data_IF_746686977904
#
_entry.id   IF_746686977904
#
_cell.length_a   1.000
_cell.length_b   1.000
_cell.length_c   1.000
_cell.angle_alpha   90.00
_cell.angle_beta   90.00
_cell.angle_gamma   90.00
#
_symmetry.space_group_name_H-M   'P 1'
#
loop_
_entity.id
_entity.type
_entity.pdbx_description
1 polymer ?
#
# COMPACT_ATOMS: atom_id res chain seq x y z
N UNK A 1 -43.73 4.53 -5.28
CA UNK A 1 -42.68 4.08 -3.94
C UNK A 1 -41.47 3.21 -5.05
N UNK A 2 -40.04 3.97 -5.41
CA UNK A 2 -39.05 3.31 -5.85
C UNK A 2 -38.88 2.33 -5.26
N UNK A 3 -38.24 1.21 -5.64
CA UNK A 3 -38.02 -0.31 -5.24
C UNK A 3 -36.15 0.69 -5.43
N UNK A 4 -35.40 0.50 -4.19
CA UNK A 4 -34.01 0.29 -4.27
C UNK A 4 -33.95 -1.09 -4.70
N UNK A 5 -32.64 -1.46 -4.94
CA UNK A 5 -32.06 -3.12 -5.54
C UNK A 5 -31.41 -2.84 -3.96
N UNK A 6 -32.38 -4.38 -3.72
CA UNK A 6 -31.89 -5.27 -2.42
C UNK A 6 -30.12 -4.97 -2.09
N UNK A 7 -29.47 -5.28 -3.34
CA UNK A 7 -28.25 -4.98 -3.07
C UNK A 7 -27.39 -3.97 -2.63
N UNK A 8 -28.08 -2.47 -2.70
CA UNK A 8 -27.41 -1.43 -2.21
C UNK A 8 -28.01 -1.06 -0.80
N UNK A 9 -29.15 -1.66 -0.66
CA UNK A 9 -29.85 -1.78 1.08
C UNK A 9 -28.58 -3.03 1.89
N UNK A 10 -28.24 -3.85 1.56
CA UNK A 10 -27.29 -5.55 1.96
C UNK A 10 -26.20 -3.98 2.16
N UNK A 11 -25.54 -3.57 1.25
CA UNK A 11 -24.58 -3.09 1.36
C UNK A 11 -24.61 -1.74 2.72
N UNK A 12 -25.53 -0.74 2.50
CA UNK A 12 -25.76 -0.06 3.62
C UNK A 12 -25.73 -0.36 5.13
N UNK A 13 -26.83 -2.08 4.92
CA UNK A 13 -27.01 -2.39 6.58
C UNK A 13 -25.99 -2.98 6.79
N UNK A 14 -24.71 -3.70 6.47
CA UNK A 14 -23.32 -4.48 6.45
C UNK A 14 -22.80 -3.24 7.22
N UNK A 15 -22.38 -1.77 6.29
CA UNK A 15 -22.00 -0.89 7.17
C UNK A 15 -22.53 -0.11 8.11
N UNK A 16 -23.69 0.06 8.53
CA UNK A 16 -24.05 0.44 9.31
C UNK A 16 -23.72 -0.67 10.94
N UNK A 17 -24.09 -2.00 10.32
CA UNK A 17 -23.96 -3.29 11.45
C UNK A 17 -22.11 -2.91 11.54
N UNK A 18 -21.09 -2.87 10.62
CA UNK A 18 -19.86 -3.46 10.90
C UNK A 18 -19.56 -1.68 11.74
N UNK A 19 -20.32 -0.44 11.82
CA UNK A 19 -20.24 0.99 13.00
C UNK A 19 -21.00 0.59 13.90
N UNK A 20 -21.95 -0.20 14.56
CA UNK A 20 -22.88 -0.72 15.54
C UNK A 20 -21.60 -1.73 16.27
N UNK A 21 -20.49 -2.83 15.73
CA UNK A 21 -20.31 -3.79 16.11
C UNK A 21 -18.63 -3.12 16.57
N UNK A 22 -18.43 -1.96 15.75
CA UNK A 22 -17.03 -1.64 16.18
C UNK A 22 -17.37 -0.47 17.68
N UNK A 23 -18.79 -0.14 17.66
CA UNK A 23 -18.93 0.96 18.81
C UNK A 23 -19.11 -0.21 20.23
N UNK A 24 -19.60 -1.54 20.06
CA UNK A 24 -19.33 -2.33 21.12
C UNK A 24 -17.92 -2.70 21.40
N UNK A 25 -16.99 -2.94 20.47
CA UNK A 25 -15.71 -3.11 20.61
C UNK A 25 -14.99 -2.10 21.84
N UNK A 26 -15.08 -0.81 21.39
CA UNK A 26 -14.98 0.41 22.32
C UNK A 26 -14.98 0.18 23.95
N UNK A 27 -15.90 -0.40 23.86
CA UNK A 27 -16.41 -0.39 25.77
C UNK A 27 -15.90 -1.41 25.95
N UNK A 28 -14.84 -2.48 25.57
CA UNK A 28 -13.70 -3.52 26.56
C UNK A 28 -12.80 -2.81 26.66
N UNK A 29 -12.50 -2.63 28.15
CA UNK A 29 -11.55 -2.08 28.76
C UNK A 29 -10.12 -2.30 28.19
N UNK A 30 -9.04 -1.86 28.05
CA UNK A 30 -7.98 -2.50 26.98
C UNK A 30 -7.06 -3.48 28.53
N UNK A 31 -7.18 -4.39 29.06
CA UNK A 31 -6.75 -5.00 30.03
C UNK A 31 -5.18 -5.33 29.09
N UNK A 32 -3.80 -4.11 28.80
CA UNK A 32 -2.90 -4.22 29.00
C UNK A 32 -1.89 -4.35 30.08
N UNK A 33 -1.64 -5.65 30.67
CA UNK A 33 -0.67 -5.59 31.67
C UNK A 33 0.63 -5.72 31.43
N UNK A 34 0.87 -4.61 30.58
CA UNK A 34 2.48 -3.99 30.36
C UNK A 34 3.66 -4.63 31.54
N UNK A 35 4.35 -5.52 31.60
CA UNK A 35 5.61 -5.50 32.60
C UNK A 35 6.30 -5.22 32.21
N UNK A 36 6.77 -3.70 32.44
CA UNK A 36 7.88 -3.09 32.65
C UNK A 36 8.75 -3.51 33.63
N UNK A 37 9.89 -4.44 33.29
CA UNK A 37 10.70 -4.68 34.44
C UNK A 37 11.99 -5.28 33.08
N UNK A 38 12.69 -4.33 32.94
CA UNK A 38 14.37 -4.53 32.34
C UNK A 38 14.77 -3.11 32.64
N UNK A 39 15.32 -3.34 34.03
CA UNK A 39 16.22 -2.21 34.54
C UNK A 39 17.93 -2.93 33.81
N UNK A 40 18.42 -2.10 33.04
CA UNK A 40 19.78 -2.55 32.33
C UNK A 40 20.62 -1.41 33.62
N UNK A 41 21.28 -2.11 34.73
CA UNK A 41 22.64 -1.45 34.98
C UNK A 41 23.61 -1.56 34.07
N UNK A 42 24.04 -0.78 33.81
CA UNK A 42 25.07 -0.71 33.02
C UNK A 42 26.63 -0.84 34.07
N UNK A 43 27.37 -1.51 33.59
CA UNK A 43 29.05 -2.53 34.81
C UNK A 43 29.10 -3.17 33.78
N UNK A 44 30.76 -2.42 33.06
CA UNK A 44 32.12 -2.95 32.94
C UNK A 44 32.45 -3.72 31.93
N UNK A 45 33.22 -3.60 30.64
CA UNK A 45 34.33 -3.84 30.03
C UNK A 45 35.18 -4.50 30.97
N UNK A 46 35.81 -5.71 30.56
CA UNK A 46 36.73 -6.13 30.53
C UNK A 46 37.40 -6.51 29.09
N UNK A 47 38.80 -6.37 28.94
CA UNK A 47 39.76 -6.49 27.99
C UNK A 47 40.17 -8.21 27.94
N UNK A 48 40.64 -8.70 27.17
CA UNK A 48 41.74 -10.06 26.59
C UNK A 48 41.11 -11.40 27.27
N UNK A 49 41.38 -11.99 26.25
CA UNK A 49 41.34 -13.31 26.53
C UNK A 49 41.54 -14.30 25.38
N UNK A 50 42.70 -14.48 24.61
CA UNK A 50 43.01 -15.52 24.01
C UNK A 50 43.05 -16.94 24.10
N UNK A 51 43.24 -17.70 23.00
CA UNK A 51 43.53 -19.15 22.90
C UNK A 51 42.21 -19.88 22.79
N UNK A 52 42.69 -20.72 21.31
CA UNK A 52 42.62 -22.35 21.18
C UNK A 52 41.33 -22.88 21.30
N UNK A 53 40.96 -23.70 20.02
CA UNK A 53 39.80 -24.84 19.83
C UNK A 53 39.70 -25.83 18.71
N UNK A 54 40.44 -25.74 18.03
CA UNK A 54 40.44 -26.56 16.94
C UNK A 54 39.19 -28.00 17.91
N UNK A 55 38.47 -28.78 16.87
CA UNK A 55 37.76 -30.35 17.07
C UNK A 55 38.70 -30.96 15.95
N UNK A 56 39.43 -32.11 16.34
CA UNK A 56 40.27 -32.86 15.82
C UNK A 56 39.69 -34.50 15.84
N UNK A 57 39.96 -35.20 14.76
CA UNK A 57 39.72 -36.54 14.71
C UNK A 57 38.43 -37.07 14.64
N UNK A 58 38.44 -38.50 13.53
CA UNK A 58 38.44 -39.52 13.73
C UNK A 58 38.32 -40.26 12.29
N UNK A 59 39.48 -40.83 12.13
CA UNK A 59 40.09 -41.91 11.02
C UNK A 59 39.46 -43.08 11.21
N UNK A 60 39.15 -43.32 10.53
CA UNK A 60 38.44 -45.10 10.15
C UNK A 60 39.71 -45.61 9.42
N UNK A 61 40.50 -46.63 9.45
CA UNK A 61 41.53 -47.45 8.89
C UNK A 61 40.29 -48.34 8.83
N UNK A 62 40.67 -48.98 7.09
CA UNK A 62 40.68 -50.82 6.91
C UNK A 62 41.96 -50.86 5.76
N UNK A 63 42.56 -51.99 5.74
CA UNK A 63 43.96 -52.59 5.98
C UNK A 63 43.68 -53.38 4.30
N UNK A 64 45.00 -52.63 3.97
CA UNK A 64 45.86 -53.21 2.37
C UNK A 64 45.45 -54.53 2.41
N UNK A 65 45.24 -55.49 1.11
CA UNK A 65 46.89 -56.31 0.95
C UNK A 65 47.38 -56.07 -0.41
N UNK A 66 48.22 -56.63 -0.60
CA UNK A 66 49.77 -56.27 -0.46
C UNK A 66 50.25 -56.43 -1.96
N UNK A 67 51.40 -55.73 -2.23
CA UNK A 67 52.33 -55.97 -3.16
C UNK A 67 51.26 -56.37 -4.78
N UNK A 68 52.21 -55.40 -5.59
CA UNK A 68 52.69 -55.76 -7.13
C UNK A 68 53.43 -54.42 -7.57
N UNK A 69 54.90 -54.39 -7.48
CA UNK A 69 55.49 -53.73 -8.80
C UNK A 69 55.35 -54.24 -10.09
N UNK A 70 55.27 -53.40 -10.85
CA UNK A 70 56.27 -52.79 -11.23
C UNK A 70 56.07 -51.29 -11.94
N UNK A 71 57.08 -50.71 -11.97
CA UNK A 71 58.45 -49.62 -12.67
C UNK A 71 57.60 -48.83 -13.67
N UNK A 72 58.46 -47.95 -13.92
CA UNK A 72 57.94 -46.95 -14.88
C UNK A 72 57.14 -45.75 -14.78
N UNK A 73 58.06 -44.22 -15.27
CA UNK A 73 56.88 -43.54 -15.97
C UNK A 73 57.20 -42.10 -15.14
N UNK A 74 57.65 -40.80 -15.27
CA UNK A 74 57.75 -39.47 -15.07
C UNK A 74 56.62 -38.81 -15.53
N UNK A 75 55.15 -39.53 -15.03
CA UNK A 75 53.93 -39.10 -15.22
C UNK A 75 52.89 -38.39 -14.30
N UNK A 76 53.37 -38.07 -13.42
CA UNK A 76 52.54 -37.08 -12.50
C UNK A 76 52.55 -35.41 -12.16
N UNK A 77 54.14 -35.33 -13.13
CA UNK A 77 54.13 -34.13 -13.49
C UNK A 77 53.13 -33.42 -14.69
N UNK A 78 52.75 -34.65 -15.26
CA UNK A 78 52.15 -34.27 -16.74
C UNK A 78 50.44 -33.96 -15.87
N UNK A 79 50.14 -34.69 -15.10
CA UNK A 79 48.79 -34.53 -14.58
C UNK A 79 48.50 -33.12 -13.83
N UNK A 80 49.62 -32.47 -13.08
CA UNK A 80 49.22 -31.20 -12.46
C UNK A 80 49.37 -30.06 -13.69
N UNK A 81 50.34 -30.02 -14.46
CA UNK A 81 50.29 -29.27 -15.52
C UNK A 81 49.09 -29.79 -16.68
N UNK A 82 48.37 -30.65 -16.82
CA UNK A 82 47.15 -30.65 -17.55
C UNK A 82 46.12 -29.97 -16.75
N UNK A 83 45.82 -29.81 -15.53
CA UNK A 83 44.76 -29.02 -14.85
C UNK A 83 45.19 -27.13 -15.35
N UNK A 84 46.05 -27.12 -15.65
CA UNK A 84 46.97 -25.54 -16.20
C UNK A 84 47.05 -25.23 -17.41
N UNK A 85 45.76 -26.33 -17.94
CA UNK A 85 45.44 -24.98 -19.42
C UNK A 85 44.76 -24.25 -19.18
N UNK A 86 45.60 -23.04 -18.12
CA UNK A 86 45.14 -21.83 -17.94
C UNK A 86 44.23 -21.21 -19.66
N UNK A 87 44.16 -21.83 -20.73
CA UNK A 87 43.05 -21.02 -21.30
C UNK A 87 41.65 -21.78 -21.55
N UNK A 88 41.43 -22.54 -20.45
CA UNK A 88 39.97 -22.86 -20.60
C UNK A 88 39.10 -21.97 -19.17
N UNK A 89 39.71 -21.78 -18.59
CA UNK A 89 39.49 -21.31 -17.03
C UNK A 89 38.74 -19.93 -17.72
N UNK A 90 39.43 -19.22 -18.02
CA UNK A 90 39.26 -17.35 -18.49
C UNK A 90 38.23 -17.21 -19.66
N UNK A 91 38.14 -18.03 -20.76
CA UNK A 91 36.55 -18.57 -21.22
C UNK A 91 35.57 -18.47 -20.48
N UNK A 92 35.45 -19.68 -19.55
CA UNK A 92 34.27 -19.89 -18.53
C UNK A 92 34.23 -19.03 -17.86
N UNK A 93 34.60 -18.41 -16.99
CA UNK A 93 34.53 -17.02 -16.47
C UNK A 93 33.89 -15.51 -17.04
N UNK A 94 34.89 -15.40 -18.32
CA UNK A 94 34.03 -14.43 -19.26
C UNK A 94 32.33 -14.47 -19.33
N UNK A 95 32.22 -15.89 -19.80
CA UNK A 95 31.09 -16.62 -20.12
C UNK A 95 30.14 -16.51 -18.80
N UNK A 96 30.93 -16.49 -17.78
CA UNK A 96 29.73 -16.51 -16.65
C UNK A 96 29.76 -15.21 -15.79
N UNK A 97 30.78 -14.00 -16.16
CA UNK A 97 30.44 -12.45 -15.83
C UNK A 97 29.62 -12.12 -16.78
N UNK A 98 29.52 -12.50 -18.38
CA UNK A 98 28.27 -11.97 -18.94
C UNK A 98 26.64 -12.29 -19.10
N UNK A 99 26.95 -13.39 -18.13
CA UNK A 99 25.73 -14.53 -17.69
C UNK A 99 24.90 -13.52 -16.87
N UNK A 100 26.17 -13.26 -15.74
CA UNK A 100 25.39 -12.35 -14.42
C UNK A 100 25.52 -11.19 -14.92
N UNK A 101 26.01 -10.35 -15.52
CA UNK A 101 25.72 -8.87 -16.06
C UNK A 101 24.44 -8.87 -16.96
N UNK A 102 24.05 -10.01 -17.88
CA UNK A 102 22.54 -9.72 -18.63
C UNK A 102 21.71 -10.27 -17.07
N UNK A 103 21.58 -11.17 -16.56
CA UNK A 103 20.46 -11.13 -15.29
C UNK A 103 21.09 -10.30 -14.39
N UNK A 104 22.24 -9.61 -14.18
CA UNK A 104 21.40 -8.13 -13.35
C UNK A 104 20.69 -7.03 -13.89
N UNK A 105 20.91 -6.86 -15.60
CA UNK A 105 20.46 -5.91 -16.15
C UNK A 105 18.97 -6.36 -16.73
N UNK A 106 18.94 -7.73 -16.70
CA UNK A 106 17.12 -8.25 -17.12
C UNK A 106 16.57 -7.88 -15.17
N UNK A 107 17.20 -8.35 -14.61
CA UNK A 107 16.72 -7.76 -12.98
C UNK A 107 16.15 -6.56 -12.91
N UNK A 108 17.12 -6.06 -13.72
CA UNK A 108 16.87 -4.19 -12.88
C UNK A 108 15.83 -3.70 -13.95
N UNK A 109 15.84 -3.93 -15.21
CA UNK A 109 14.94 -3.39 -16.32
C UNK A 109 13.21 -4.16 -15.66
N UNK A 110 13.20 -5.16 -15.05
CA UNK A 110 11.87 -5.82 -14.53
C UNK A 110 11.60 -4.97 -13.19
N UNK A 111 12.17 -4.68 -11.95
CA UNK A 111 12.71 -3.78 -10.63
C UNK A 111 12.14 -2.70 -11.16
N UNK A 112 12.00 -2.13 -12.67
CA UNK A 112 12.00 -0.43 -13.02
C UNK A 112 10.41 -0.91 -13.64
N UNK A 113 10.28 -1.43 -14.14
CA UNK A 113 8.69 -1.89 -14.66
C UNK A 113 7.97 -2.41 -13.34
N UNK A 114 8.16 -2.95 -12.94
CA UNK A 114 7.38 -3.12 -11.12
C UNK A 114 7.34 -2.05 -11.03
N UNK A 115 7.87 -1.04 -10.41
CA UNK A 115 8.21 0.30 -9.73
C UNK A 115 7.26 1.23 -10.12
N UNK A 116 7.11 1.32 -11.67
CA UNK A 116 6.64 1.97 -12.52
C UNK A 116 5.49 1.97 -12.71
N UNK A 117 5.09 0.45 -12.35
CA UNK A 117 3.92 -0.12 -12.08
C UNK A 117 2.69 -0.25 -10.93
N UNK A 118 3.56 0.19 -10.22
CA UNK A 118 2.90 -0.25 -8.76
C UNK A 118 3.55 1.07 -7.53
N UNK A 119 4.18 2.19 -8.44
CA UNK A 119 4.69 3.19 -7.05
C UNK A 119 2.97 3.63 -6.61
N UNK A 120 1.93 3.86 -7.00
CA UNK A 120 1.36 4.20 -6.50
C UNK A 120 0.63 3.41 -4.84
N UNK A 121 1.09 2.26 -4.86
CA UNK A 121 0.52 1.65 -3.98
C UNK A 121 1.88 2.49 -2.59
N UNK A 122 2.66 3.04 -2.70
CA UNK A 122 3.89 3.44 -2.13
C UNK A 122 3.08 4.49 -0.80
N UNK A 123 2.35 5.34 -0.80
CA UNK A 123 1.53 5.87 0.08
C UNK A 123 0.91 5.03 1.24
N UNK A 124 0.41 4.17 0.57
CA UNK A 124 -0.15 3.00 1.90
C UNK A 124 0.29 2.19 2.20
N UNK A 125 1.78 1.95 1.84
CA UNK A 125 3.09 0.85 2.51
C UNK A 125 3.76 1.91 3.35
N UNK A 126 3.92 2.84 3.18
CA UNK A 126 4.39 4.32 3.67
C UNK A 126 3.73 4.23 5.07
N UNK A 127 2.91 5.27 4.71
CA UNK A 127 1.72 5.79 5.42
C UNK A 127 1.31 4.72 6.55
N UNK A 128 0.66 3.71 5.71
CA UNK A 128 -0.17 2.92 6.76
C UNK A 128 0.93 2.11 7.67
N UNK A 129 2.08 1.62 7.46
CA UNK A 129 2.84 0.82 7.75
C UNK A 129 3.61 2.00 9.47
N UNK A 130 3.77 2.93 9.13
CA UNK A 130 4.26 3.82 10.45
C UNK A 130 3.60 3.61 12.08
N UNK A 131 2.26 3.29 11.99
CA UNK A 131 1.78 2.70 13.39
C UNK A 131 2.53 1.27 13.69
N UNK A 132 2.76 0.77 12.64
CA UNK A 132 3.38 -0.68 12.84
C UNK A 132 4.88 -0.52 13.39
N UNK A 133 5.38 0.41 12.55
CA UNK A 133 6.72 0.26 12.71
C UNK A 133 7.38 0.90 14.06
N UNK A 134 5.97 1.99 14.48
CA UNK A 134 6.22 3.21 15.96
C UNK A 134 6.02 2.31 16.49
N UNK A 135 4.75 1.10 16.80
CA UNK A 135 4.82 0.16 18.18
C UNK A 135 5.77 -0.97 18.07
N UNK A 136 6.20 -1.76 17.26
CA UNK A 136 6.97 -2.87 17.25
C UNK A 136 8.10 -2.35 17.70
N UNK A 137 9.00 -1.25 17.01
CA UNK A 137 10.58 -0.67 16.90
C UNK A 137 10.67 0.02 17.87
N UNK A 138 9.71 0.97 18.31
CA UNK A 138 10.22 2.25 19.03
C UNK A 138 9.43 2.00 20.37
N UNK A 139 8.86 1.32 20.71
CA UNK A 139 7.23 0.78 21.49
C UNK A 139 6.88 1.88 22.23
N UNK A 140 6.61 2.72 21.20
CA UNK A 140 5.38 3.95 21.36
C UNK A 140 4.53 3.90 20.23
N UNK A 141 3.36 4.43 20.39
CA UNK A 141 2.59 5.11 19.26
C UNK A 141 2.25 6.21 18.17
N UNK A 142 2.41 5.82 17.17
CA UNK A 142 2.58 6.87 16.20
C UNK A 142 1.78 8.29 16.53
N UNK A 143 2.49 8.85 16.29
CA UNK A 143 1.59 10.59 16.49
C UNK A 143 1.42 11.49 15.26
N UNK A 144 0.68 11.87 14.66
CA UNK A 144 0.48 12.78 13.34
C UNK A 144 1.20 13.87 13.49
N UNK A 145 2.32 13.91 12.24
CA UNK A 145 2.89 15.22 12.17
C UNK A 145 2.17 16.58 12.50
N UNK A 146 2.50 17.71 13.35
CA UNK A 146 1.41 18.76 13.26
C UNK A 146 1.24 19.37 11.97
N UNK A 147 1.81 19.18 10.89
CA UNK A 147 1.06 19.94 9.75
C UNK A 147 -0.27 18.77 9.28
N UNK A 148 -0.45 17.95 9.97
CA UNK A 148 -1.58 16.92 9.53
C UNK A 148 -2.11 16.95 10.94
N UNK A 149 -2.64 17.52 11.47
CA UNK A 149 -3.34 17.32 12.62
C UNK A 149 -4.40 16.37 12.84
N UNK A 150 -4.17 15.40 13.61
CA UNK A 150 -5.34 14.59 14.31
C UNK A 150 -6.34 15.49 14.66
N UNK A 151 -7.22 15.54 14.55
CA UNK A 151 -8.46 16.68 15.47
C UNK A 151 -9.34 15.29 16.39
N UNK A 152 -9.00 15.70 17.96
CA UNK A 152 -9.82 15.41 18.77
C UNK A 152 -11.76 15.86 18.39
N UNK A 153 -12.34 14.70 18.49
CA UNK A 153 -13.27 14.97 18.55
C UNK A 153 -14.32 14.50 19.60
N UNK A 154 -13.72 13.87 20.83
CA UNK A 154 -14.40 13.30 21.64
C UNK A 154 -15.15 13.92 22.54
N UNK A 155 -15.40 15.22 22.45
CA UNK A 155 -16.55 15.96 22.52
C UNK A 155 -18.23 15.95 21.78
N UNK A 156 -17.79 14.43 20.78
CA UNK A 156 -19.18 14.88 19.73
C UNK A 156 -19.92 13.56 20.38
N UNK A 157 -19.56 12.93 21.38
CA UNK A 157 -19.71 11.40 21.83
C UNK A 157 -21.22 12.13 22.95
N UNK A 158 -21.72 13.26 23.28
CA UNK A 158 -22.85 13.99 23.17
C UNK A 158 -23.64 14.64 22.26
N UNK A 159 -23.36 14.44 21.11
CA UNK A 159 -23.91 14.76 20.07
C UNK A 159 -24.06 13.92 19.27
N UNK A 160 -25.32 12.73 19.10
CA UNK A 160 -25.75 11.33 18.24
C UNK A 160 -25.59 11.88 17.18
N UNK A 161 -26.81 12.92 17.20
CA UNK A 161 -26.92 13.55 15.67
C UNK A 161 -25.57 14.02 14.88
N UNK A 162 -25.05 14.39 15.18
CA UNK A 162 -23.89 15.36 14.55
C UNK A 162 -22.98 14.19 14.49
N UNK A 163 -23.01 12.98 15.15
CA UNK A 163 -21.79 12.73 14.81
C UNK A 163 -22.25 11.24 13.29
N UNK A 164 -23.84 11.05 13.95
CA UNK A 164 -24.31 10.12 13.07
C UNK A 164 -24.68 10.83 11.32
N UNK A 165 -24.71 11.99 11.24
CA UNK A 165 -24.47 13.22 9.98
C UNK A 165 -23.01 13.18 9.64
N UNK A 166 -21.69 13.16 10.64
CA UNK A 166 -20.60 13.21 10.18
C UNK A 166 -20.40 11.68 9.52
N UNK A 167 -20.62 10.65 10.28
CA UNK A 167 -20.02 9.14 9.70
C UNK A 167 -20.87 8.93 8.54
N UNK A 168 -22.50 9.31 8.42
CA UNK A 168 -23.48 8.95 7.15
C UNK A 168 -22.79 9.80 6.02
N UNK A 169 -22.00 10.73 6.34
CA UNK A 169 -21.19 11.60 4.91
C UNK A 169 -19.99 10.70 4.26
N UNK A 170 -19.43 9.76 4.75
CA UNK A 170 -18.64 8.44 3.88
C UNK A 170 -19.61 7.76 3.22
N UNK A 171 -20.70 7.72 3.09
CA UNK A 171 -21.59 7.46 1.96
C UNK A 171 -21.49 7.73 0.64
N UNK A 172 -20.78 9.14 0.57
CA UNK A 172 -20.72 9.49 -0.68
C UNK A 172 -19.53 9.01 -1.14
N UNK A 173 -18.39 8.76 -0.62
CA UNK A 173 -17.30 7.73 -1.33
C UNK A 173 -17.63 6.48 -1.75
N UNK A 174 -18.26 5.69 -0.95
CA UNK A 174 -19.23 4.36 -0.90
C UNK A 174 -20.16 4.11 -2.36
N UNK A 175 -20.92 5.51 -2.31
CA UNK A 175 -21.86 5.15 -3.53
C UNK A 175 -20.84 5.85 -4.62
N UNK A 176 -20.26 6.73 -4.75
CA UNK A 176 -18.86 6.89 -5.86
C UNK A 176 -18.71 6.11 -6.22
N UNK A 177 -17.54 4.95 -5.07
CA UNK A 177 -17.17 3.77 -5.77
C UNK A 177 -18.13 2.40 -6.41
N UNK A 178 -19.05 2.65 -5.72
CA UNK A 178 -20.31 1.65 -6.59
C UNK A 178 -20.72 1.98 -7.66
N UNK A 179 -20.87 3.93 -8.00
CA UNK A 179 -20.90 3.94 -9.15
C UNK A 179 -20.13 3.78 -10.40
N UNK A 180 -18.62 3.94 -9.83
CA UNK A 180 -17.90 3.40 -10.98
C UNK A 180 -17.04 2.09 -11.23
N UNK A 181 -17.72 1.01 -10.28
CA UNK A 181 -17.91 -0.26 -10.01
C UNK A 181 -19.23 -0.71 -11.19
N UNK A 182 -19.99 0.36 -11.69
CA UNK A 182 -21.12 -0.36 -12.77
C UNK A 182 -22.04 -0.75 -11.53
N UNK A 183 -22.24 -0.75 -10.16
CA UNK A 183 -23.16 -1.87 -9.11
C UNK A 183 -24.53 -1.09 -8.71
N UNK A 184 -24.30 0.44 -9.08
CA UNK A 184 -25.49 1.22 -9.18
C UNK A 184 -26.21 1.31 -10.79
N UNK A 185 -26.86 0.63 -10.71
CA UNK A 185 -27.76 0.06 -12.37
C UNK A 185 -28.26 1.62 -12.59
N UNK A 186 -27.51 2.26 -13.65
CA UNK A 186 -28.14 3.26 -14.41
C UNK A 186 -28.76 3.06 -15.58
N UNK A 187 -30.36 3.47 -14.74
CA UNK A 187 -31.46 3.07 -16.01
C UNK A 187 -31.50 3.54 -17.42
N UNK A 188 -30.83 4.86 -17.51
CA UNK A 188 -30.61 5.10 -19.01
C UNK A 188 -29.63 4.07 -19.45
N UNK A 189 -30.38 3.54 -20.27
CA UNK A 189 -29.88 2.45 -20.87
C UNK A 189 -29.14 3.08 -22.41
N UNK A 190 -29.16 4.69 -22.90
CA UNK A 190 -28.80 5.42 -23.45
C UNK A 190 -27.48 6.33 -23.41
N UNK A 191 -26.68 5.94 -22.43
CA UNK A 191 -25.42 6.38 -22.02
C UNK A 191 -24.27 5.65 -22.23
N UNK A 192 -23.86 5.42 -23.48
CA UNK A 192 -22.21 4.28 -23.63
C UNK A 192 -21.54 4.72 -22.88
N UNK A 193 -21.39 5.67 -22.31
CA UNK A 193 -20.47 7.04 -21.39
C UNK A 193 -20.24 6.93 -20.06
N UNK A 194 -20.86 5.68 -19.78
CA UNK A 194 -20.39 5.51 -18.14
C UNK A 194 -18.98 4.93 -17.94
N UNK A 195 -18.13 5.75 -16.91
CA UNK A 195 -16.98 5.89 -17.15
C UNK A 195 -16.43 3.94 -15.98
N UNK A 196 -16.73 3.38 -16.90
CA UNK A 196 -16.45 1.88 -16.24
C UNK A 196 -15.18 1.68 -15.85
N UNK A 197 -15.05 2.12 -15.20
CA UNK A 197 -13.20 1.80 -13.96
C UNK A 197 -13.76 1.16 -12.43
N UNK A 198 -13.47 0.27 -12.92
CA UNK A 198 -13.60 -0.69 -11.54
C UNK A 198 -13.17 -0.72 -10.75
N UNK A 199 -11.85 -1.06 -10.99
CA UNK A 199 -10.57 -0.36 -9.75
C UNK A 199 -9.96 1.02 -9.46
N UNK A 200 -10.84 1.95 -9.88
CA UNK A 200 -10.73 3.23 -9.75
C UNK A 200 -12.14 3.33 -8.75
N UNK A 201 -13.38 2.65 -8.67
CA UNK A 201 -14.46 2.60 -8.36
C UNK A 201 -14.12 1.75 -7.08
N UNK A 202 -13.05 0.43 -6.77
CA UNK A 202 -12.88 -0.42 -5.82
C UNK A 202 -11.65 0.50 -4.91
N UNK A 203 -11.01 1.61 -5.61
CA UNK A 203 -9.90 2.37 -4.33
C UNK A 203 -10.73 3.35 -3.49
N UNK A 204 -12.25 3.74 -4.41
CA UNK A 204 -12.37 5.09 -3.84
C UNK A 204 -13.71 4.74 -2.53
N UNK A 205 -14.65 2.94 -2.81
CA UNK A 205 -14.83 2.40 -1.93
C UNK A 205 -14.34 1.88 -0.70
N UNK A 206 -13.15 1.45 -1.00
CA UNK A 206 -12.13 1.06 -0.33
C UNK A 206 -11.53 2.47 1.30
N UNK A 207 -11.61 3.25 0.62
CA UNK A 207 -11.48 5.07 0.78
C UNK A 207 -12.57 5.23 1.76
N UNK A 208 -13.81 5.08 1.18
CA UNK A 208 -15.21 5.31 2.05
C UNK A 208 -14.72 4.47 3.49
N UNK A 209 -14.89 3.06 3.01
CA UNK A 209 -14.96 2.12 4.44
C UNK A 209 -14.33 2.28 5.48
N UNK A 210 -12.77 2.46 5.11
CA UNK A 210 -11.71 3.00 5.82
C UNK A 210 -12.00 4.01 6.65
N UNK A 211 -11.99 5.41 5.81
CA UNK A 211 -12.08 6.73 6.46
C UNK A 211 -13.94 6.63 7.16
N UNK A 212 -14.91 5.53 7.30
CA UNK A 212 -16.13 5.37 8.14
C UNK A 212 -15.61 4.92 9.20
N UNK A 213 -14.65 3.46 9.30
CA UNK A 213 -13.99 3.18 10.40
C UNK A 213 -13.13 4.09 10.98
N UNK A 214 -12.17 4.43 10.71
CA UNK A 214 -11.49 5.76 11.03
C UNK A 214 -12.67 6.75 12.24
N UNK A 215 -13.28 7.45 11.35
CA UNK A 215 -14.25 8.69 11.67
C UNK A 215 -15.05 7.78 13.07
N UNK A 216 -15.41 6.53 12.99
CA UNK A 216 -16.09 6.08 13.86
C UNK A 216 -15.05 5.54 15.15
N UNK A 217 -14.15 5.43 15.15
CA UNK A 217 -13.11 5.35 16.27
C UNK A 217 -12.90 6.56 16.75
N UNK A 218 -12.41 7.66 15.88
CA UNK A 218 -12.39 8.93 16.52
C UNK A 218 -13.56 9.50 17.21
N UNK A 219 -14.71 9.30 16.59
CA UNK A 219 -16.25 9.74 17.73
C UNK A 219 -16.39 8.89 19.03
N UNK A 220 -16.42 7.49 18.29
CA UNK A 220 -16.12 6.96 19.46
C UNK A 220 -15.48 6.37 20.55
N UNK A 221 -14.15 5.72 20.20
CA UNK A 221 -13.11 4.91 20.30
C UNK A 221 -12.23 5.50 21.12
N UNK A 222 -10.77 5.16 21.72
CA UNK A 222 -9.93 5.81 22.00
C UNK A 222 -8.55 6.49 21.01
N UNK A 223 -8.34 7.62 21.43
CA UNK A 223 -7.43 8.37 21.00
C UNK A 223 -6.33 7.51 19.94
N UNK A 224 -5.34 7.05 20.82
CA UNK A 224 -4.54 6.39 20.04
C UNK A 224 -4.50 5.36 19.02
N UNK A 225 -5.85 4.60 18.73
CA UNK A 225 -6.25 3.73 18.28
C UNK A 225 -6.79 4.33 16.48
N UNK A 226 -7.77 5.60 16.82
CA UNK A 226 -8.17 6.34 15.92
C UNK A 226 -6.81 7.55 15.33
N UNK A 227 -5.94 7.52 15.99
CA UNK A 227 -4.72 7.94 15.10
C UNK A 227 -4.34 7.42 14.55
N UNK A 228 -4.18 6.03 14.65
CA UNK A 228 -3.30 5.13 14.21
C UNK A 228 -4.73 4.40 13.12
N UNK A 229 -5.50 4.57 13.11
CA UNK A 229 -6.47 4.48 12.12
C UNK A 229 -6.37 5.58 11.40
N UNK A 230 -6.19 6.89 11.61
CA UNK A 230 -5.32 8.19 10.93
C UNK A 230 -4.63 7.90 9.47
N UNK A 231 -3.39 7.01 9.63
CA UNK A 231 -2.44 6.81 9.35
C UNK A 231 -3.04 5.16 7.87
N UNK A 232 -3.76 5.04 8.13
CA UNK A 232 -4.44 3.93 7.45
C UNK A 232 -5.36 4.66 6.26
N UNK A 233 -6.42 5.46 6.76
CA UNK A 233 -6.78 5.90 6.26
C UNK A 233 -6.58 6.81 5.04
N UNK A 234 -5.43 7.79 5.24
CA UNK A 234 -4.44 8.79 4.71
C UNK A 234 -3.66 8.18 3.81
N UNK A 235 -3.45 6.89 4.54
CA UNK A 235 -2.53 5.93 3.63
C UNK A 235 -3.55 5.67 2.08
N UNK A 236 -4.63 5.04 2.29
CA UNK A 236 -5.56 4.54 1.59
C UNK A 236 -5.80 5.58 0.44
N UNK A 237 -6.18 6.75 0.73
CA UNK A 237 -6.86 7.79 0.38
C UNK A 237 -5.50 8.53 -0.72
N UNK A 238 -4.28 8.56 -0.47
CA UNK A 238 -3.51 8.93 -1.34
C UNK A 238 -2.92 8.03 -2.18
N UNK A 239 -3.34 7.02 -1.78
CA UNK A 239 -2.98 5.58 -2.70
C UNK A 239 -3.87 5.76 -4.17
N UNK A 240 -4.92 5.87 -3.67
CA UNK A 240 -6.06 6.16 -4.39
C UNK A 240 -5.85 7.71 -5.48
N UNK A 241 -5.51 8.37 -4.75
CA UNK A 241 -5.28 9.90 -5.65
C UNK A 241 -4.00 9.38 -6.40
N UNK A 242 -3.03 8.61 -6.28
CA UNK A 242 -1.52 8.71 -7.07
C UNK A 242 -2.07 7.48 -7.72
N UNK A 243 -3.02 6.40 -8.10
CA UNK A 243 -3.71 5.77 -8.66
C UNK A 243 -4.69 6.18 -9.88
N UNK A 244 -5.52 7.14 -9.32
CA UNK A 244 -6.18 7.80 -10.46
C UNK A 244 -5.32 9.26 -10.75
N UNK A 245 -4.30 9.77 -10.50
CA UNK A 245 -3.63 10.36 -11.27
C UNK A 245 -2.97 9.59 -12.71
N UNK A 246 -2.39 8.16 -12.61
CA UNK A 246 -1.83 7.22 -13.30
C UNK A 246 -3.15 7.34 -14.28
N UNK A 247 -3.82 7.18 -13.71
CA UNK A 247 -4.83 6.46 -14.84
C UNK A 247 -5.56 7.35 -15.86
N UNK A 248 -5.90 8.53 -15.21
CA UNK A 248 -6.70 9.26 -15.90
C UNK A 248 -5.95 10.70 -16.08
N UNK A 249 -4.51 10.93 -15.69
CA UNK A 249 -4.08 11.35 -15.98
C UNK A 249 -4.12 12.95 -14.82
N UNK A 250 -3.85 14.09 -15.43
CA UNK A 250 -4.32 15.70 -14.73
C UNK A 250 -5.59 15.87 -14.60
N UNK A 251 -6.20 16.07 -13.76
CA UNK A 251 -7.59 16.49 -13.63
C UNK A 251 -7.66 18.09 -14.60
N UNK A 252 -9.22 17.98 -15.58
CA UNK A 252 -9.45 19.08 -15.94
C UNK A 252 -9.52 20.28 -15.06
N UNK A 253 -9.62 21.75 -15.71
CA UNK A 253 -9.57 22.83 -14.92
C UNK A 253 -11.11 22.78 -14.06
N UNK A 254 -12.09 22.30 -14.95
CA UNK A 254 -13.90 21.78 -14.28
C UNK A 254 -13.22 21.16 -13.01
N UNK A 255 -13.18 20.35 -13.17
CA UNK A 255 -12.73 18.68 -11.69
C UNK A 255 -11.87 19.56 -10.57
N UNK A 256 -10.80 20.27 -11.35
CA UNK A 256 -9.82 21.09 -10.34
C UNK A 256 -10.77 22.30 -9.56
N UNK A 257 -11.43 23.17 -10.51
CA UNK A 257 -12.36 24.30 -9.50
C UNK A 257 -13.23 23.28 -8.44
N UNK A 258 -14.14 21.92 -8.53
CA UNK A 258 -14.34 21.78 -7.52
C UNK A 258 -13.57 21.13 -6.52
N UNK A 259 -12.32 19.88 -6.91
CA UNK A 259 -11.16 19.47 -5.65
C UNK A 259 -10.52 20.64 -4.98
N UNK A 260 -10.13 21.81 -5.39
CA UNK A 260 -9.43 22.76 -4.73
C UNK A 260 -10.28 23.29 -3.44
N UNK A 261 -11.27 24.20 -3.90
CA UNK A 261 -12.42 24.79 -3.02
C UNK A 261 -12.79 23.55 -1.82
N UNK A 262 -12.59 21.86 -2.27
CA UNK A 262 -12.62 20.95 -1.49
C UNK A 262 -11.48 20.94 -0.85
N UNK A 263 -10.36 20.73 -1.23
CA UNK A 263 -9.07 20.66 -0.27
C UNK A 263 -9.09 21.79 0.98
N UNK A 264 -9.53 23.03 0.31
CA UNK A 264 -9.30 24.14 1.28
C UNK A 264 -10.48 24.46 2.28
N UNK A 265 -11.29 23.49 2.38
CA UNK A 265 -12.28 22.61 3.64
C UNK A 265 -11.64 21.82 4.83
N UNK A 266 -10.31 21.84 4.10
CA UNK A 266 -9.16 20.87 5.60
C UNK A 266 -8.63 21.42 6.45
N UNK A 267 -8.16 23.00 5.33
CA UNK A 267 -7.42 23.97 6.04
C UNK A 267 -8.09 24.91 7.24
N UNK A 268 -9.45 24.38 7.86
CA UNK A 268 -10.04 25.58 8.36
C UNK A 268 -10.10 25.02 9.96
N UNK A 269 -9.43 25.38 10.87
CA UNK A 269 -9.10 24.68 11.99
C UNK A 269 -10.61 25.63 12.78
N UNK A 270 -11.72 24.79 13.13
CA UNK A 270 -12.82 25.06 14.05
C UNK A 270 -13.81 23.92 14.71
N UNK A 271 -14.76 24.75 15.64
CA UNK A 271 -15.59 23.92 16.12
C UNK A 271 -16.76 23.13 14.95
N UNK A 272 -16.28 23.97 14.41
CA UNK A 272 -17.64 22.91 12.57
C UNK A 272 -16.51 22.01 12.05
N UNK A 273 -15.42 21.23 12.68
CA UNK A 273 -14.97 20.64 11.64
C UNK A 273 -15.60 19.38 11.72
N UNK A 274 -16.59 18.83 12.15
CA UNK A 274 -17.38 17.57 11.44
C UNK A 274 -18.06 17.89 10.52
N UNK A 275 -18.46 19.52 10.47
CA UNK A 275 -19.49 19.89 9.04
C UNK A 275 -18.81 20.19 7.93
N UNK A 276 -17.95 20.65 8.55
CA UNK A 276 -16.97 21.29 7.39
C UNK A 276 -16.07 20.00 6.65
N UNK A 277 -15.48 19.06 7.53
CA UNK A 277 -15.39 17.48 6.91
C UNK A 277 -16.36 16.40 6.25
N UNK A 278 -17.53 16.79 6.33
CA UNK A 278 -18.59 16.28 6.56
C UNK A 278 -18.95 16.44 4.76
N UNK A 279 -19.01 18.32 4.60
CA UNK A 279 -18.76 18.71 3.19
C UNK A 279 -17.88 18.50 2.38
N UNK A 280 -16.75 18.12 3.09
CA UNK A 280 -15.36 17.88 2.43
C UNK A 280 -15.83 16.06 1.88
N UNK A 281 -15.94 15.19 2.43
CA UNK A 281 -16.54 14.24 2.21
C UNK A 281 -17.56 14.17 0.67
N UNK A 282 -18.37 14.78 0.52
CA UNK A 282 -19.24 14.80 -0.30
C UNK A 282 -18.45 15.51 -1.54
N UNK A 283 -17.83 16.41 -1.37
CA UNK A 283 -17.07 17.49 -2.81
C UNK A 283 -15.83 16.86 -3.00
N UNK A 284 -15.30 15.93 -2.39
CA UNK A 284 -14.33 14.80 -3.07
C UNK A 284 -14.56 13.79 -3.85
N UNK A 285 -15.93 13.09 -3.36
CA UNK A 285 -16.34 12.08 -3.88
C UNK A 285 -16.92 12.76 -5.36
N UNK A 286 -17.50 14.01 -5.13
CA UNK A 286 -18.15 14.36 -6.69
C UNK A 286 -16.37 14.90 -7.51
N UNK A 287 -15.58 15.26 -6.84
CA UNK A 287 -14.31 15.47 -7.29
C UNK A 287 -13.86 14.51 -8.10
N UNK A 288 -13.80 12.97 -7.84
CA UNK A 288 -13.69 11.90 -7.76
C UNK A 288 -13.63 11.37 -9.07
N UNK A 289 -15.47 11.64 -8.95
CA UNK A 289 -16.61 10.83 -10.27
C UNK A 289 -15.90 11.94 -11.14
N UNK A 290 -16.12 13.06 -11.32
CA UNK A 290 -16.09 14.54 -12.48
C UNK A 290 -14.23 14.19 -12.64
N UNK A 291 -13.97 13.22 -12.39
CA UNK A 291 -12.01 12.82 -12.73
C UNK A 291 -11.85 11.69 -13.17
N UNK A 292 -12.90 10.92 -12.88
CA UNK A 292 -12.72 9.17 -14.09
C UNK A 292 -13.23 9.88 -15.20
N UNK A 293 -14.11 10.77 -15.19
CA UNK A 293 -15.19 11.28 -16.38
C UNK A 293 -13.89 11.48 -17.24
N UNK A 294 -13.05 12.78 -16.75
CA UNK A 294 -12.02 13.63 -17.69
C UNK A 294 -11.27 12.13 -17.75
N UNK A 295 -10.94 11.37 -17.63
CA UNK A 295 -10.00 10.57 -18.23
C UNK A 295 -10.75 9.29 -19.04
N UNK A 296 -11.52 9.16 -19.03
CA UNK A 296 -12.39 8.44 -20.33
C UNK A 296 -12.52 9.21 -21.45
N UNK A 297 -12.72 10.46 -21.29
CA UNK A 297 -13.14 11.70 -22.29
C UNK A 297 -12.02 11.81 -22.76
N UNK A 298 -10.90 11.79 -22.02
CA UNK A 298 -9.50 11.99 -23.04
C UNK A 298 -9.34 10.61 -23.72
N UNK A 299 -9.28 9.63 -23.16
CA UNK A 299 -9.05 8.56 -23.44
C UNK A 299 -9.48 8.57 -25.05
N UNK A 300 -11.09 8.54 -24.83
CA UNK A 300 -11.33 8.67 -26.11
C UNK A 300 -11.17 9.14 -27.31
N UNK A 301 -10.78 10.36 -27.29
CA UNK A 301 -10.27 11.62 -27.60
C UNK A 301 -8.88 11.11 -28.15
N UNK A 302 -7.98 10.36 -27.67
CA UNK A 302 -6.95 10.06 -27.91
C UNK A 302 -7.16 9.00 -29.08
N UNK A 303 -7.51 8.10 -28.71
CA UNK A 303 -8.17 6.87 -29.59
C UNK A 303 -8.79 7.31 -30.83
N UNK A 304 -9.81 8.47 -30.96
CA UNK A 304 -10.06 8.51 -31.84
C UNK A 304 -9.35 9.52 -33.03
N UNK A 305 -8.63 10.19 -32.30
CA UNK A 305 -7.57 10.87 -32.87
C UNK A 305 -6.53 10.11 -33.82
N UNK A 306 -5.78 9.09 -32.81
CA UNK A 306 -4.86 8.28 -33.47
C UNK A 306 -5.57 7.35 -34.44
N UNK A 307 -6.92 6.95 -34.76
CA UNK A 307 -7.76 6.10 -35.51
C UNK A 307 -7.85 6.45 -36.38
N UNK A 308 -8.28 8.30 -36.92
CA UNK A 308 -8.36 9.13 -38.03
C UNK A 308 -6.89 9.30 -38.74
N UNK A 309 -6.08 9.36 -37.76
CA UNK A 309 -4.62 9.49 -38.27
C UNK A 309 -4.14 8.35 -39.40
N UNK A 310 -3.94 7.26 -38.84
CA UNK A 310 -4.10 5.80 -39.59
C UNK A 310 -4.82 5.91 -40.77
N UNK A 311 -6.45 6.23 -40.99
CA UNK A 311 -7.20 6.21 -42.20
C UNK A 311 -6.05 7.14 -42.87
N UNK A 312 -5.78 8.41 -42.94
CA UNK A 312 -5.22 9.35 -43.67
C UNK A 312 -3.91 9.04 -44.39
N UNK A 313 -3.34 7.62 -43.30
CA UNK A 313 -1.93 7.22 -44.55
C UNK A 313 -2.45 5.93 -45.56
N UNK A 314 -3.19 5.83 -45.72
CA UNK A 314 -3.87 4.78 -46.23
C UNK A 314 -4.78 5.22 -47.76
N UNK A 315 -3.59 6.33 -48.42
CA UNK A 315 -4.27 7.09 -49.90
C UNK A 315 -3.07 6.29 -50.46
#
# INVERSE_FOLDING_TARGET
MKRYSSRSFVALCIALAMCQKAAAFSNIPPKIKIHSRISMTATEIPMFGSNEGLPSHSSMNLDLPDRTQPTVSKSRASFIVSLVSSNQIMPNLQCLFLRLQSIMRSSSKGAAVAIRQSWWCFPMIVVSALPIYSLLFLQEFARMPSFWQFRDVSYLKDMPVLVSGFLASNIFYILSGLYLMDCIPNRSKKSSHTARTPLLGVMVFASGMVSLLYHAFQSFGGLNVAESLCFIDHGVAFSSACYFLRKCGMPSIKTLSIGVPSLLLLAFPGDSYPVIHSIWHAMSAGTTISWAFDGVDRRQRFISKTLQARKDITI
#
